data_IF_789510762928
#
_entry.id   IF_789510762928
#
_cell.length_a   1.000
_cell.length_b   1.000
_cell.length_c   1.000
_cell.angle_alpha   90.00
_cell.angle_beta   90.00
_cell.angle_gamma   90.00
#
_symmetry.space_group_name_H-M   'P 1'
#
loop_
_entity.id
_entity.type
_entity.pdbx_description
1 polymer ?
#
# COMPACT_ATOMS: atom_id res chain seq x y z
N UNK A 1 15.13 -9.25 -7.40
CA UNK A 1 14.68 -7.91 -7.18
C UNK A 1 13.45 -7.54 -6.30
N UNK A 2 12.12 -8.53 -6.37
CA UNK A 2 11.09 -8.34 -5.52
C UNK A 2 11.42 -8.45 -4.62
N UNK A 3 12.31 -8.88 -3.65
CA UNK A 3 12.53 -9.02 -2.09
C UNK A 3 13.12 -7.70 -1.86
N UNK A 4 13.91 -6.75 -2.64
CA UNK A 4 14.19 -5.53 -2.43
C UNK A 4 13.14 -4.97 -2.56
N UNK A 5 12.10 -4.97 -3.60
CA UNK A 5 11.00 -3.73 -3.82
C UNK A 5 10.32 -3.63 -2.58
N UNK A 6 10.10 -4.90 -1.60
CA UNK A 6 9.37 -5.11 -0.30
C UNK A 6 10.17 -4.45 0.79
N UNK A 7 11.12 -4.45 0.81
CA UNK A 7 12.00 -3.98 2.03
C UNK A 7 11.94 -2.46 1.61
N UNK A 8 12.15 -2.08 0.37
CA UNK A 8 12.03 -0.98 0.45
C UNK A 8 10.52 0.14 1.29
N UNK A 9 9.32 -0.71 0.24
CA UNK A 9 8.19 -0.43 0.87
C UNK A 9 7.87 -0.23 2.22
N UNK A 10 8.54 -1.15 3.03
CA UNK A 10 8.24 -1.27 4.38
C UNK A 10 9.10 -0.43 5.04
N UNK A 11 10.42 0.09 4.40
CA UNK A 11 11.24 1.36 5.14
C UNK A 11 10.36 2.19 4.97
N UNK A 12 9.89 2.70 3.67
CA UNK A 12 8.67 3.88 3.74
C UNK A 12 7.72 3.41 4.19
N UNK A 13 6.91 2.71 4.71
CA UNK A 13 5.75 2.65 5.75
C UNK A 13 6.03 2.98 6.84
N UNK A 14 7.78 2.48 7.58
CA UNK A 14 7.68 2.80 8.82
C UNK A 14 8.14 4.44 8.62
N UNK A 15 8.70 4.80 7.87
CA UNK A 15 9.32 6.21 7.71
C UNK A 15 7.95 7.46 7.33
N UNK A 16 7.08 6.77 6.68
CA UNK A 16 6.12 8.04 6.43
C UNK A 16 4.76 8.00 6.90
N UNK A 17 4.36 6.50 7.07
CA UNK A 17 2.66 6.24 7.23
C UNK A 17 2.84 5.36 8.91
N UNK A 18 3.95 5.01 9.64
CA UNK A 18 3.51 4.30 10.80
C UNK A 18 3.94 5.76 12.47
N UNK A 19 3.12 5.62 13.00
CA UNK A 19 2.89 6.51 14.29
C UNK A 19 2.98 5.58 15.95
N UNK A 20 4.34 6.27 16.33
CA UNK A 20 4.14 5.66 18.04
C UNK A 20 3.02 6.36 18.83
N UNK A 21 2.36 5.64 19.67
CA UNK A 21 1.20 6.47 20.50
C UNK A 21 0.01 5.84 20.92
N UNK A 22 -0.80 6.53 21.64
CA UNK A 22 -1.88 5.66 21.89
C UNK A 22 -3.03 6.91 21.12
N UNK A 23 -4.04 6.02 20.68
CA UNK A 23 -4.86 6.59 19.27
C UNK A 23 -5.97 5.92 19.40
N UNK A 24 -7.27 6.32 19.40
CA UNK A 24 -8.73 5.70 19.38
C UNK A 24 -9.22 5.55 17.84
N UNK A 25 -9.08 4.42 17.55
CA UNK A 25 -9.46 3.79 16.23
C UNK A 25 -10.77 4.32 16.05
N UNK A 26 -11.56 4.22 14.70
CA UNK A 26 -12.52 4.62 14.06
C UNK A 26 -13.72 3.57 14.74
N UNK A 27 -13.07 2.05 14.67
CA UNK A 27 -13.77 1.32 15.68
C UNK A 27 -13.88 1.36 17.26
N UNK A 28 -13.81 2.61 17.68
CA UNK A 28 -13.54 3.03 19.12
C UNK A 28 -12.49 2.52 20.16
N UNK A 29 -11.82 1.43 19.65
CA UNK A 29 -10.68 0.91 20.72
C UNK A 29 -9.95 1.72 20.31
N UNK A 30 -8.87 1.56 21.38
CA UNK A 30 -7.53 2.26 21.98
C UNK A 30 -6.55 0.99 21.51
N UNK A 31 -4.90 1.75 20.39
CA UNK A 31 -4.07 1.64 19.88
C UNK A 31 -2.83 2.33 19.96
N UNK A 32 -1.53 1.24 20.71
CA UNK A 32 -0.26 1.70 21.00
C UNK A 32 0.09 2.28 19.52
N UNK A 33 -0.75 2.45 18.32
CA UNK A 33 0.17 2.69 16.93
C UNK A 33 -0.71 3.22 15.87
N UNK A 34 -0.88 3.72 15.19
CA UNK A 34 -1.82 3.82 13.88
C UNK A 34 -0.35 4.34 12.54
N UNK A 35 -1.31 3.60 12.01
CA UNK A 35 -0.90 3.89 10.25
C UNK A 35 -1.55 4.48 9.49
N UNK A 36 -0.99 5.57 9.09
CA UNK A 36 -1.51 6.00 7.69
C UNK A 36 -0.88 5.59 6.06
N UNK A 37 -1.11 4.72 5.76
CA UNK A 37 -0.40 4.57 4.59
C UNK A 37 -1.05 5.51 3.43
N UNK A 38 -1.87 6.35 3.89
CA UNK A 38 -2.00 7.12 2.28
C UNK A 38 -1.06 7.87 2.47
N UNK A 39 0.14 8.04 3.46
CA UNK A 39 1.35 8.95 3.19
C UNK A 39 2.26 8.15 2.03
N UNK A 40 2.34 6.75 2.42
CA UNK A 40 3.44 6.25 1.29
C UNK A 40 2.39 6.23 0.12
N UNK A 41 1.88 5.80 0.12
CA UNK A 41 0.60 5.43 -1.15
C UNK A 41 0.15 6.60 -2.14
N UNK A 42 0.41 7.48 -1.79
CA UNK A 42 0.50 9.14 -2.37
C UNK A 42 1.81 9.98 -2.87
N UNK A 43 2.99 9.15 -2.02
CA UNK A 43 4.44 9.06 -2.76
C UNK A 43 4.75 8.79 -4.18
N UNK A 44 5.85 9.75 -4.86
CA UNK A 44 5.56 8.83 -6.35
C UNK A 44 6.76 7.74 -5.77
N UNK A 45 7.65 7.20 -4.97
CA UNK A 45 8.35 6.22 -5.24
C UNK A 45 7.42 4.90 -4.49
N UNK A 46 6.35 5.77 -3.41
CA UNK A 46 5.76 4.02 -2.61
C UNK A 46 4.57 3.87 -3.58
N UNK A 47 3.91 4.92 -4.21
CA UNK A 47 2.74 4.52 -5.49
C UNK A 47 3.65 3.41 -6.14
N UNK A 48 4.90 4.09 -6.82
CA UNK A 48 5.20 2.95 -7.84
C UNK A 48 5.52 1.73 -7.00
N UNK A 49 6.01 1.50 -6.14
CA UNK A 49 6.48 0.00 -5.42
C UNK A 49 5.06 -0.56 -5.15
N UNK A 50 4.55 -0.01 -4.38
CA UNK A 50 3.04 -0.33 -4.21
C UNK A 50 2.26 -1.63 -5.49
N UNK A 51 2.26 -0.09 -6.68
CA UNK A 51 1.78 -0.45 -8.33
C UNK A 51 2.74 -1.90 -8.67
N UNK A 52 3.80 -1.90 -8.72
CA UNK A 52 4.88 -3.01 -9.04
C UNK A 52 4.82 -4.33 -8.07
N UNK A 53 4.66 -4.20 -6.88
CA UNK A 53 4.53 -5.55 -6.21
C UNK A 53 2.94 -5.96 -6.46
N UNK A 54 2.24 -5.31 -6.25
CA UNK A 54 0.76 -5.81 -6.94
C UNK A 54 0.42 -6.50 -8.02
N UNK A 55 1.16 -5.79 -9.30
CA UNK A 55 1.20 -6.16 -10.41
C UNK A 55 2.06 -7.53 -10.38
N UNK A 56 2.83 -8.17 -9.64
CA UNK A 56 3.95 -9.11 -9.65
C UNK A 56 2.84 -10.07 -8.84
N UNK A 57 1.54 -9.90 -7.79
CA UNK A 57 0.77 -10.95 -7.60
C UNK A 57 0.27 -11.29 -8.43
N UNK A 58 -0.58 -10.40 -9.49
CA UNK A 58 -1.75 -10.44 -10.53
C UNK A 58 -1.11 -11.32 -11.36
N UNK A 59 0.14 -11.38 -12.09
CA UNK A 59 0.66 -12.28 -12.94
C UNK A 59 0.82 -12.94 -12.39
N UNK A 60 1.02 -13.77 -11.35
CA UNK A 60 1.33 -15.44 -10.97
C UNK A 60 0.38 -16.26 -11.90
N UNK A 61 0.95 -17.47 -11.85
CA UNK A 61 0.06 -18.49 -13.29
C UNK A 61 -0.68 -19.14 -12.38
N UNK A 62 -2.09 -19.31 -12.92
CA UNK A 62 -3.55 -19.80 -12.66
C UNK A 62 -4.61 -18.53 -12.26
N UNK A 63 -3.97 -17.59 -12.65
CA UNK A 63 -5.06 -16.33 -11.97
C UNK A 63 -5.48 -15.65 -13.26
N UNK A 64 -6.56 -15.78 -13.93
CA UNK A 64 -6.90 -14.64 -14.87
C UNK A 64 -7.43 -13.34 -14.29
N UNK A 65 -6.57 -12.51 -14.45
CA UNK A 65 -7.30 -11.01 -14.10
C UNK A 65 -7.59 -10.38 -15.08
N UNK A 66 -9.26 -9.47 -15.38
CA UNK A 66 -9.76 -8.54 -16.41
C UNK A 66 -9.37 -7.24 -16.09
N UNK A 67 -9.27 -6.87 -14.53
CA UNK A 67 -9.46 -5.67 -13.93
C UNK A 67 -8.86 -5.89 -12.78
N UNK A 68 -8.20 -4.39 -11.91
CA UNK A 68 -8.27 -4.04 -10.88
C UNK A 68 -9.08 -2.53 -10.56
N UNK A 69 -9.81 -2.69 -9.53
CA UNK A 69 -10.61 -2.21 -8.69
C UNK A 69 -10.82 -2.07 -7.25
N UNK A 70 -11.11 -0.67 -6.62
CA UNK A 70 -11.14 -0.93 -5.25
C UNK A 70 -11.86 0.04 -5.03
N UNK A 71 -12.56 0.83 -3.69
CA UNK A 71 -13.11 1.56 -3.18
C UNK A 71 -12.59 2.79 -3.23
N UNK A 72 -13.19 4.11 -3.25
CA UNK A 72 -12.65 5.74 -3.04
C UNK A 72 -12.89 5.42 -1.52
N UNK A 73 -11.66 6.73 -0.96
CA UNK A 73 -10.35 7.33 -1.45
C UNK A 73 -9.48 6.48 -1.07
N UNK A 74 -9.52 5.45 -0.50
CA UNK A 74 -8.17 4.65 -0.32
C UNK A 74 -7.15 3.87 -1.28
N UNK A 75 -8.39 3.22 -2.02
CA UNK A 75 -7.94 2.36 -3.09
C UNK A 75 -7.45 3.01 -4.42
N UNK A 76 -7.72 4.22 -4.50
CA UNK A 76 -7.62 5.00 -5.39
C UNK A 76 -6.15 5.19 -6.33
N UNK A 77 -4.96 5.21 -5.20
CA UNK A 77 -3.70 5.34 -5.60
C UNK A 77 -3.38 4.36 -5.94
N UNK A 78 -3.80 3.11 -5.22
CA UNK A 78 -3.25 1.50 -5.53
C UNK A 78 -3.86 1.20 -6.71
N UNK A 79 -5.05 1.74 -6.84
CA UNK A 79 -5.53 0.93 -8.24
C UNK A 79 -4.68 1.74 -9.57
N UNK A 80 -4.68 2.92 -9.35
CA UNK A 80 -3.98 3.48 -10.37
C UNK A 80 -3.11 3.03 -10.21
N UNK A 81 -2.00 3.37 -9.37
CA UNK A 81 -0.49 2.31 -9.64
C UNK A 81 -0.35 1.34 -10.02
N UNK A 82 -1.69 0.56 -10.15
CA UNK A 82 -1.27 -1.00 -10.73
C UNK A 82 -1.54 -0.79 -11.98
N UNK A 83 -2.63 -0.22 -12.22
CA UNK A 83 -2.93 0.12 -14.08
C UNK A 83 -1.70 0.68 -14.39
N UNK A 84 -1.18 1.31 -13.99
CA UNK A 84 0.16 1.99 -15.17
C UNK A 84 1.74 1.64 -14.77
N UNK A 85 1.61 0.79 -14.17
CA UNK A 85 2.76 -0.12 -13.84
C UNK A 85 3.51 -1.04 -15.03
#
# INVERSE_FOLDING_TARGET
MIHKDWERLRQMIFEFSYREGIFKLTSGKESDFYIDCKQTTLSAEGAYLCGKLLYNRILQPGINISGVGGMTMGADPLVTAVSVV
#
